data_IF_831201930962
#
_entry.id   IF_831201930962
#
_cell.length_a   1.000
_cell.length_b   1.000
_cell.length_c   1.000
_cell.angle_alpha   90.00
_cell.angle_beta   90.00
_cell.angle_gamma   90.00
#
_symmetry.space_group_name_H-M   'P 1'
#
loop_
_entity.id
_entity.type
_entity.pdbx_description
1 polymer ?
#
# COMPACT_ATOMS: atom_id res chain seq x y z
N UNK A 1 14.48 36.92 9.02
CA UNK A 1 13.05 36.12 10.73
C UNK A 1 12.74 34.67 9.79
N UNK A 2 13.31 33.48 11.03
CA UNK A 2 13.18 32.49 10.51
C UNK A 2 11.81 32.14 11.30
N UNK A 3 11.10 31.30 10.07
CA UNK A 3 9.93 30.66 10.47
C UNK A 3 9.82 29.42 12.00
N UNK A 4 9.12 29.38 12.31
CA UNK A 4 9.12 28.07 13.73
C UNK A 4 7.57 26.81 13.02
N UNK A 5 8.26 26.16 12.79
CA UNK A 5 7.50 24.70 12.65
C UNK A 5 7.03 23.48 14.08
N UNK A 6 5.80 23.92 14.51
CA UNK A 6 6.02 22.97 15.14
C UNK A 6 5.20 21.30 14.67
N UNK A 7 5.66 20.50 15.23
CA UNK A 7 5.27 19.35 14.76
C UNK A 7 4.46 18.35 15.95
N UNK A 8 3.03 18.07 15.35
CA UNK A 8 2.42 17.27 16.84
C UNK A 8 1.99 16.00 15.98
N UNK A 9 2.61 14.91 17.12
CA UNK A 9 2.43 13.44 16.72
C UNK A 9 0.14 13.54 16.63
N UNK A 10 -0.11 13.33 15.88
CA UNK A 10 -1.70 12.73 15.86
C UNK A 10 -2.07 11.53 16.19
N UNK A 11 -1.44 10.40 15.32
CA UNK A 11 -1.45 9.01 15.76
C UNK A 11 -0.94 8.32 14.98
N UNK A 12 -0.93 6.83 14.69
CA UNK A 12 -0.42 5.73 13.81
C UNK A 12 -1.06 5.32 12.94
N UNK A 13 -1.09 4.91 11.92
CA UNK A 13 -1.70 3.93 11.05
C UNK A 13 -1.10 3.00 10.25
N UNK A 14 -1.56 1.60 9.69
CA UNK A 14 -1.19 0.37 9.86
C UNK A 14 -0.43 0.74 8.04
N UNK A 15 -0.14 -0.03 7.12
CA UNK A 15 -0.21 -0.19 5.57
C UNK A 15 -0.30 -1.23 5.34
N UNK A 16 -1.57 -1.63 4.86
CA UNK A 16 -2.60 -2.93 4.56
C UNK A 16 -2.38 -3.14 3.33
N UNK A 17 -2.55 -4.62 3.01
CA UNK A 17 -2.55 -4.94 1.46
C UNK A 17 -4.51 -5.19 1.14
N UNK A 18 -4.96 -4.70 -0.04
CA UNK A 18 -5.91 -4.66 -0.66
C UNK A 18 -5.71 -4.96 -2.05
N UNK A 19 -7.56 -5.82 -2.17
CA UNK A 19 -7.80 -6.86 -3.40
C UNK A 19 -9.02 -6.45 -3.87
N UNK A 20 -9.24 -6.64 -5.05
CA UNK A 20 -10.89 -6.57 -5.72
C UNK A 20 -11.76 -7.71 -4.70
N UNK A 21 -12.44 -7.31 -3.99
CA UNK A 21 -13.45 -8.68 -3.54
C UNK A 21 -13.90 -9.22 -5.05
N UNK A 22 -13.69 -10.95 -4.51
CA UNK A 22 -13.86 -11.60 -5.19
C UNK A 22 -13.01 -12.21 -6.80
N UNK A 23 -12.29 -11.28 -6.29
CA UNK A 23 -11.31 -11.52 -7.95
C UNK A 23 -10.15 -12.99 -7.07
N UNK A 24 -9.24 -12.54 -7.58
CA UNK A 24 -8.18 -13.84 -8.27
C UNK A 24 -7.55 -13.73 -7.13
N UNK A 25 -7.47 -12.38 -5.93
CA UNK A 25 -6.05 -12.67 -5.49
C UNK A 25 -7.21 -12.47 -3.74
N UNK A 26 -8.53 -12.48 -3.98
CA UNK A 26 -9.29 -12.62 -2.79
C UNK A 26 -9.92 -13.44 -2.29
N UNK A 27 -9.70 -13.67 -0.55
CA UNK A 27 -10.32 -14.91 0.40
C UNK A 27 -9.13 -15.55 0.84
N UNK A 28 -7.40 -15.25 0.34
CA UNK A 28 -6.46 -16.01 0.19
C UNK A 28 -5.77 -15.16 1.75
N UNK A 29 -5.48 -16.11 2.22
CA UNK A 29 -4.30 -15.47 3.59
C UNK A 29 -3.00 -15.34 2.90
N UNK A 30 -2.09 -14.32 2.89
CA UNK A 30 -1.02 -13.89 2.41
C UNK A 30 -0.38 -13.43 3.49
N UNK A 31 1.13 -14.24 3.81
CA UNK A 31 2.29 -13.70 4.48
C UNK A 31 2.70 -12.95 4.09
N UNK A 32 3.11 -12.03 4.83
CA UNK A 32 3.70 -10.56 4.22
C UNK A 32 5.14 -11.07 2.98
N UNK A 33 5.76 -12.25 3.36
CA UNK A 33 6.94 -12.97 2.18
C UNK A 33 6.40 -13.12 1.14
N UNK A 34 4.92 -13.28 0.93
CA UNK A 34 4.41 -14.15 -0.12
C UNK A 34 4.19 -12.90 -1.07
N UNK A 35 4.15 -11.69 -0.81
CA UNK A 35 4.17 -9.82 -1.12
C UNK A 35 4.97 -10.23 -2.80
N UNK A 36 6.20 -10.70 -2.45
CA UNK A 36 7.29 -10.89 -3.50
C UNK A 36 7.14 -11.11 -4.85
N UNK A 37 5.69 -12.35 -4.43
CA UNK A 37 5.52 -12.82 -6.23
C UNK A 37 4.28 -12.46 -6.13
N UNK A 38 3.46 -11.53 -5.81
CA UNK A 38 2.47 -10.86 -6.23
C UNK A 38 2.37 -9.91 -6.99
N UNK A 39 1.67 -9.67 -7.81
CA UNK A 39 1.71 -7.96 -8.95
C UNK A 39 1.43 -7.16 -7.99
N UNK A 40 2.50 -6.07 -7.30
CA UNK A 40 1.99 -5.00 -6.27
C UNK A 40 1.36 -4.02 -7.37
N UNK A 41 0.37 -2.98 -6.52
CA UNK A 41 0.25 -1.55 -7.01
C UNK A 41 0.22 -0.78 -5.84
N UNK A 42 1.39 0.19 -6.16
CA UNK A 42 2.24 1.26 -4.87
C UNK A 42 1.79 2.90 -5.52
N UNK A 43 1.48 3.62 -4.74
CA UNK A 43 1.41 4.81 -4.51
C UNK A 43 3.46 5.36 -5.01
N UNK A 44 3.53 6.30 -5.58
CA UNK A 44 4.66 7.03 -6.54
C UNK A 44 5.80 6.79 -5.40
N UNK A 45 7.00 6.76 -5.96
CA UNK A 45 7.95 7.12 -5.00
C UNK A 45 8.15 8.20 -4.31
N UNK A 46 7.66 9.37 -4.80
CA UNK A 46 7.68 10.83 -3.70
C UNK A 46 6.62 11.03 -2.93
N UNK A 47 5.81 9.87 -2.78
CA UNK A 47 4.96 10.04 -1.68
C UNK A 47 5.22 9.73 -0.31
N UNK A 48 4.86 10.45 0.79
CA UNK A 48 4.81 10.19 2.07
C UNK A 48 4.57 8.79 2.39
N UNK A 49 3.34 8.53 1.42
CA UNK A 49 3.43 6.81 1.88
C UNK A 49 3.67 6.20 1.40
N UNK A 50 4.36 6.06 0.55
CA UNK A 50 5.32 5.39 0.13
C UNK A 50 6.97 5.01 0.42
N UNK A 51 7.24 6.33 1.37
CA UNK A 51 8.20 5.68 2.02
C UNK A 51 7.58 5.13 3.34
N UNK A 52 6.41 5.51 4.01
CA UNK A 52 6.10 4.54 5.34
C UNK A 52 5.52 3.13 4.65
N UNK A 53 5.41 2.53 3.22
CA UNK A 53 5.33 1.77 3.04
C UNK A 53 6.91 0.58 3.00
N UNK A 54 8.23 1.27 2.32
CA UNK A 54 8.93 1.30 2.39
C UNK A 54 9.71 1.02 3.71
N UNK A 55 9.48 1.66 5.33
CA UNK A 55 10.02 1.56 6.04
C UNK A 55 9.51 0.24 6.86
N UNK A 56 7.89 -0.15 6.44
CA UNK A 56 7.36 -1.43 7.10
C UNK A 56 7.89 -2.18 6.52
N UNK A 57 8.07 -2.31 5.57
CA UNK A 57 9.06 -3.34 4.51
C UNK A 57 10.20 -3.55 5.15
N UNK A 58 10.92 -2.78 5.33
CA UNK A 58 12.74 -2.78 6.23
C UNK A 58 12.23 -3.57 7.54
N UNK A 59 11.41 -3.25 7.96
CA UNK A 59 11.01 -3.73 9.65
C UNK A 59 10.99 -5.62 9.87
N UNK A 60 10.36 -5.50 8.13
CA UNK A 60 10.15 -6.87 7.79
C UNK A 60 11.40 -7.61 7.23
N UNK A 61 12.89 -7.19 7.26
CA UNK A 61 13.17 -7.39 6.55
C UNK A 61 13.09 -7.67 4.82
N UNK A 62 12.40 -6.93 4.20
CA UNK A 62 11.99 -6.71 2.81
C UNK A 62 11.86 -5.31 2.18
N UNK A 63 12.66 -5.73 1.04
CA UNK A 63 12.74 -4.52 0.27
C UNK A 63 12.13 -4.33 -0.86
N UNK A 64 11.39 -3.31 -1.08
CA UNK A 64 10.61 -2.80 -1.75
C UNK A 64 11.24 -3.09 -3.44
N UNK A 65 12.82 -3.09 -3.86
CA UNK A 65 13.05 -3.70 -4.87
C UNK A 65 13.08 -4.74 -5.59
N UNK A 66 12.87 -5.80 -4.10
CA UNK A 66 12.50 -6.82 -4.52
C UNK A 66 11.44 -7.48 -4.86
N UNK A 67 10.21 -6.22 -4.57
CA UNK A 67 8.79 -6.49 -4.95
C UNK A 67 8.53 -6.79 -6.99
N UNK A 68 7.49 -7.56 -6.89
CA UNK A 68 6.85 -7.03 -8.15
C UNK A 68 6.07 -6.27 -8.24
N UNK A 69 6.55 -5.25 -8.17
CA UNK A 69 5.94 -3.80 -8.55
C UNK A 69 5.25 -3.87 -10.17
N UNK A 70 3.88 -3.70 -10.65
CA UNK A 70 3.42 -4.10 -11.46
C UNK A 70 3.06 -2.29 -12.14
N UNK A 71 2.77 -1.76 -11.15
CA UNK A 71 1.96 -0.26 -11.46
C UNK A 71 2.62 0.62 -10.18
N UNK A 72 2.89 1.60 -11.05
CA UNK A 72 3.09 3.03 -9.53
C UNK A 72 2.04 3.94 -9.83
N UNK A 73 1.39 4.31 -9.01
CA UNK A 73 0.34 5.16 -8.80
C UNK A 73 0.38 6.44 -8.17
N UNK A 74 -0.33 8.10 -8.56
CA UNK A 74 -0.05 9.03 -7.47
C UNK A 74 -0.32 9.23 -6.49
N UNK A 75 -1.70 8.41 -6.08
CA UNK A 75 -1.90 8.67 -5.35
C UNK A 75 -2.90 7.01 -4.55
N UNK A 76 -3.70 7.35 -3.32
CA UNK A 76 -4.27 5.50 -2.84
C UNK A 76 -5.72 5.56 -3.51
N UNK A 77 -6.23 6.54 -3.92
CA UNK A 77 -7.40 6.61 -4.56
C UNK A 77 -7.31 5.90 -5.87
N UNK A 78 -5.96 6.37 -6.68
CA UNK A 78 -5.51 5.69 -7.80
C UNK A 78 -5.39 4.63 -7.37
N UNK A 79 -4.70 4.03 -6.53
CA UNK A 79 -4.29 2.67 -6.37
C UNK A 79 -5.51 1.73 -6.12
N UNK A 80 -6.08 2.14 -5.33
CA UNK A 80 -7.65 1.61 -5.17
C UNK A 80 -8.29 1.24 -6.51
N UNK A 81 -8.44 2.11 -7.32
CA UNK A 81 -9.19 2.43 -8.66
C UNK A 81 -7.93 1.10 -9.60
N UNK A 82 -6.80 1.04 -9.84
CA UNK A 82 -6.13 -0.15 -9.92
C UNK A 82 -6.99 -1.26 -9.58
N UNK A 83 -6.45 -1.49 -8.63
CA UNK A 83 -6.88 -2.72 -7.84
C UNK A 83 -8.70 -3.39 -7.82
N UNK A 84 -9.03 -2.47 -8.23
CA UNK A 84 -10.61 -2.52 -8.35
C UNK A 84 -11.14 -3.13 -10.00
N UNK A 85 -9.58 -2.62 -11.41
CA UNK A 85 -9.61 -2.92 -12.51
C UNK A 85 -8.93 -4.39 -12.84
N UNK A 86 -9.04 -5.02 -11.25
CA UNK A 86 -7.98 -6.66 -11.59
C UNK A 86 -6.41 -6.37 -12.07
N UNK A 87 -5.35 -5.10 -11.98
CA UNK A 87 -4.38 -4.71 -12.09
C UNK A 87 -3.33 -5.65 -10.83
N UNK A 88 -4.02 -5.56 -9.76
CA UNK A 88 -3.16 -6.25 -8.61
C UNK A 88 -3.57 -6.47 -7.40
N UNK A 89 -2.40 -6.64 -6.53
CA UNK A 89 -2.78 -6.06 -4.92
C UNK A 89 -1.92 -4.42 -4.44
N UNK A 90 -2.86 -3.75 -3.78
CA UNK A 90 -2.86 -2.22 -3.80
C UNK A 90 -2.43 -2.59 -2.79
N UNK A 91 -0.96 -1.63 -2.00
CA UNK A 91 -0.54 -1.70 -0.64
C UNK A 91 -0.74 -0.20 -0.68
N UNK A 92 -1.47 0.41 0.69
CA UNK A 92 -1.73 1.51 0.90
C UNK A 92 -2.19 1.92 2.82
N UNK A 93 -2.32 2.92 3.26
CA UNK A 93 -2.90 2.72 4.66
C UNK A 93 -4.27 2.49 5.34
N UNK A 94 -4.16 1.63 5.97
CA UNK A 94 -5.54 1.07 6.57
C UNK A 94 -6.70 2.11 6.46
N UNK A 95 -6.36 3.67 7.28
CA UNK A 95 -7.22 4.32 6.68
C UNK A 95 -7.94 5.06 5.70
N UNK A 96 -7.34 4.74 4.51
CA UNK A 96 -7.88 4.66 3.09
C UNK A 96 -8.46 3.57 2.30
N UNK A 97 -8.06 1.91 2.99
CA UNK A 97 -8.71 1.10 2.71
C UNK A 97 -10.06 1.10 2.87
N UNK A 98 -11.03 2.21 2.44
CA UNK A 98 -12.64 1.73 2.68
C UNK A 98 -13.34 2.13 1.23
N UNK A 99 -12.74 1.20 0.55
CA UNK A 99 -13.82 0.98 -0.94
C UNK A 99 -14.42 0.06 -0.60
N UNK A 100 -15.53 0.12 -0.94
CA UNK A 100 -16.49 -1.17 -0.98
C UNK A 100 -16.51 -3.03 -2.30
N UNK A 101 -15.97 -2.02 -2.63
CA UNK A 101 -15.61 -3.16 -3.89
C UNK A 101 -13.95 -3.65 -3.67
N UNK A 102 -13.55 -3.71 -2.31
CA UNK A 102 -11.87 -3.79 -2.29
C UNK A 102 -12.27 -4.52 -0.71
N UNK A 103 -11.40 -5.40 -0.44
CA UNK A 103 -11.05 -6.17 1.06
C UNK A 103 -9.68 -6.03 1.77
N UNK A 104 -9.58 -5.86 2.33
CA UNK A 104 -7.85 -6.15 3.06
C UNK A 104 -7.59 -7.58 2.99
N UNK A 105 -6.34 -8.20 2.86
CA UNK A 105 -5.95 -9.42 2.50
C UNK A 105 -5.11 -9.53 4.04
#
# INVERSE_FOLDING_TARGET
>A
QTEKIAIHLLGHDDIVAIARKGGHWSGNNYRVMDLRALPLVVPHKHSGTRIAIEHCLQETKMNLDKLNIVLEMDNCIAVTSAVKAGAGIGLIPRLAANDPDTEIL
#
